data_IF_400930350680
#
_entry.id   IF_400930350680
#
_cell.length_a   1.000
_cell.length_b   1.000
_cell.length_c   1.000
_cell.angle_alpha   90.00
_cell.angle_beta   90.00
_cell.angle_gamma   90.00
#
_symmetry.space_group_name_H-M   'P 1'
#
loop_
_entity.id
_entity.type
_entity.pdbx_description
1 polymer ?
#
# COMPACT_ATOMS: atom_id res chain seq x y z
N UNK A 1 -16.06 -39.78 40.05
CA UNK A 1 -15.12 -38.71 39.95
C UNK A 1 -15.39 -38.48 38.20
N UNK A 2 -15.72 -37.46 37.99
CA UNK A 2 -16.16 -36.56 36.63
C UNK A 2 -14.87 -35.81 36.29
N UNK A 3 -14.59 -36.15 34.89
CA UNK A 3 -13.60 -34.76 34.57
C UNK A 3 -14.47 -33.84 34.38
N UNK A 4 -14.06 -32.30 34.04
CA UNK A 4 -14.53 -31.19 33.74
C UNK A 4 -13.82 -30.90 32.04
N UNK A 5 -15.40 -30.96 31.63
CA UNK A 5 -14.51 -30.42 30.15
C UNK A 5 -14.03 -29.44 30.15
N UNK A 6 -12.85 -29.21 29.05
CA UNK A 6 -12.48 -27.41 29.39
C UNK A 6 -13.22 -27.20 27.82
N UNK A 7 -13.88 -26.33 27.77
CA UNK A 7 -14.85 -25.41 26.69
C UNK A 7 -13.75 -24.51 26.33
N UNK A 8 -13.40 -24.71 25.17
CA UNK A 8 -12.32 -23.15 24.45
C UNK A 8 -13.99 -22.36 24.15
N UNK A 9 -13.57 -21.14 25.13
CA UNK A 9 -13.94 -20.13 24.66
C UNK A 9 -13.10 -19.83 23.29
N UNK A 10 -14.10 -20.06 21.89
CA UNK A 10 -14.10 -19.14 20.91
C UNK A 10 -14.20 -17.33 21.22
N UNK A 11 -13.71 -16.96 21.33
CA UNK A 11 -13.37 -15.36 21.32
C UNK A 11 -14.46 -15.06 19.90
N UNK A 12 -16.06 -15.07 20.47
CA UNK A 12 -16.89 -14.26 19.64
C UNK A 12 -15.92 -12.94 19.47
N UNK A 13 -15.88 -12.20 18.17
CA UNK A 13 -15.63 -11.14 17.93
C UNK A 13 -17.56 -10.57 17.70
N UNK A 14 -17.70 -9.42 18.69
CA UNK A 14 -18.73 -9.01 18.75
C UNK A 14 -19.75 -8.19 17.42
N UNK A 15 -20.86 -9.14 17.23
CA UNK A 15 -21.50 -8.90 15.72
C UNK A 15 -22.42 -7.69 15.19
N UNK A 16 -21.71 -6.16 16.36
CA UNK A 16 -22.16 -5.02 16.54
C UNK A 16 -21.84 -4.28 16.06
N UNK A 17 -20.02 -4.34 15.10
CA UNK A 17 -19.17 -3.55 14.63
C UNK A 17 -20.35 -2.73 13.49
N UNK A 18 -21.12 -3.40 12.85
CA UNK A 18 -21.87 -2.82 11.97
C UNK A 18 -22.56 -1.89 12.11
N UNK A 19 -23.69 -1.81 13.52
CA UNK A 19 -24.75 -1.34 14.18
C UNK A 19 -24.17 0.03 13.84
N UNK A 20 -22.60 0.08 15.11
CA UNK A 20 -21.90 1.71 15.20
C UNK A 20 -21.62 2.31 13.85
N UNK A 21 -21.44 1.92 12.77
CA UNK A 21 -21.28 3.20 11.51
C UNK A 21 -22.44 3.25 11.13
N UNK A 22 -23.53 3.20 11.25
CA UNK A 22 -25.15 4.00 11.34
C UNK A 22 -26.02 4.27 12.09
N UNK A 23 -25.40 4.33 13.42
CA UNK A 23 -26.10 5.21 14.58
C UNK A 23 -24.70 6.62 15.17
N UNK A 24 -23.52 6.71 14.35
CA UNK A 24 -22.76 8.11 14.66
C UNK A 24 -23.16 9.14 13.86
N UNK A 25 -24.67 9.45 14.01
CA UNK A 25 -25.10 11.21 13.87
C UNK A 25 -24.45 12.24 14.31
N UNK A 26 -22.90 12.51 13.78
CA UNK A 26 -23.19 13.76 13.93
C UNK A 26 -24.12 14.89 13.22
N UNK A 27 -24.69 15.48 13.68
CA UNK A 27 -25.85 16.53 13.10
C UNK A 27 -24.82 17.34 12.08
N UNK A 28 -24.57 17.30 10.75
CA UNK A 28 -24.29 18.35 9.59
C UNK A 28 -25.89 17.82 8.77
N UNK A 29 -26.76 18.94 9.39
CA UNK A 29 -27.64 18.96 8.68
C UNK A 29 -28.13 19.84 7.77
N UNK A 30 -27.97 19.64 6.09
CA UNK A 30 -28.43 20.12 5.07
C UNK A 30 -26.87 20.17 3.73
N UNK A 31 -25.92 19.84 4.30
CA UNK A 31 -25.16 20.10 2.78
C UNK A 31 -25.71 18.89 1.89
N UNK A 32 -25.56 19.15 0.49
CA UNK A 32 -25.83 18.47 -0.41
C UNK A 32 -24.64 17.24 -0.52
N UNK A 33 -24.55 16.32 -0.58
CA UNK A 33 -23.76 14.70 -0.67
C UNK A 33 -22.57 15.13 -1.74
N UNK A 34 -23.02 15.91 -2.87
CA UNK A 34 -22.14 16.04 -3.64
C UNK A 34 -21.28 17.37 -3.34
N UNK A 35 -21.31 18.02 -2.57
CA UNK A 35 -20.59 19.48 -1.81
C UNK A 35 -19.50 18.47 -0.67
N UNK A 36 -20.15 17.33 -0.37
CA UNK A 36 -19.16 16.41 1.09
C UNK A 36 -18.27 16.25 0.75
N UNK A 37 -18.59 15.30 -0.89
CA UNK A 37 -17.85 14.83 -1.71
C UNK A 37 -16.27 15.41 -2.30
N UNK A 38 -17.14 16.70 -2.92
CA UNK A 38 -16.09 18.02 -3.54
C UNK A 38 -15.04 18.25 -2.44
N UNK A 39 -15.25 18.90 -0.92
CA UNK A 39 -15.27 19.56 -0.35
C UNK A 39 -13.95 18.69 0.32
N UNK A 40 -14.05 17.24 0.74
CA UNK A 40 -12.95 16.08 0.95
C UNK A 40 -12.19 15.93 0.13
N UNK A 41 -12.39 16.02 -1.04
CA UNK A 41 -11.12 15.87 -2.40
C UNK A 41 -10.21 17.42 -2.50
N UNK A 42 -11.16 18.12 -2.50
CA UNK A 42 -10.35 19.60 -2.48
C UNK A 42 -9.75 19.88 -1.06
N UNK A 43 -9.99 19.76 0.16
CA UNK A 43 -8.68 19.01 1.60
C UNK A 43 -7.90 18.45 1.07
N UNK A 44 -8.07 17.11 0.50
CA UNK A 44 -6.98 15.86 0.32
C UNK A 44 -6.14 16.67 -0.67
N UNK A 45 -6.69 17.50 -1.57
CA UNK A 45 -5.65 17.91 -2.43
C UNK A 45 -5.18 19.22 -2.21
N UNK A 46 -5.70 20.05 -1.47
CA UNK A 46 -5.04 20.88 0.08
C UNK A 46 -3.65 20.25 0.32
N UNK A 47 -4.23 19.69 1.39
CA UNK A 47 -3.05 19.10 2.54
C UNK A 47 -1.95 17.92 1.14
N UNK A 48 -2.17 17.45 0.25
CA UNK A 48 -1.11 17.11 -0.76
C UNK A 48 -0.01 18.25 -0.99
N UNK A 49 -0.68 19.56 -0.98
CA UNK A 49 -0.10 20.49 -1.80
C UNK A 49 0.81 21.21 -0.88
N UNK A 50 0.18 20.99 0.98
CA UNK A 50 0.96 21.60 1.68
C UNK A 50 2.34 20.41 1.98
N UNK A 51 1.84 19.10 1.66
CA UNK A 51 2.38 18.13 2.24
C UNK A 51 4.00 18.21 1.26
N UNK A 52 3.82 18.61 -0.37
CA UNK A 52 4.65 19.00 -1.37
C UNK A 52 5.62 19.81 -0.89
N UNK A 53 5.32 21.61 -0.12
CA UNK A 53 5.73 22.16 -0.25
C UNK A 53 6.39 22.34 1.20
N UNK A 54 6.51 21.76 1.98
CA UNK A 54 7.05 21.59 3.16
C UNK A 54 8.15 20.40 3.13
N UNK A 55 7.83 19.32 1.98
CA UNK A 55 9.00 18.79 1.19
C UNK A 55 10.07 20.01 0.85
N UNK A 56 9.65 20.49 -0.41
CA UNK A 56 10.21 21.92 -0.66
C UNK A 56 11.32 22.93 -0.01
N UNK A 57 10.71 23.16 0.67
CA UNK A 57 11.23 23.86 2.12
C UNK A 57 12.40 23.05 3.00
N UNK A 58 12.31 21.52 3.11
CA UNK A 58 13.36 20.66 3.84
C UNK A 58 14.52 20.52 2.84
N UNK A 59 14.01 20.24 1.66
CA UNK A 59 15.04 20.71 0.87
C UNK A 59 15.84 21.98 0.54
N UNK A 60 15.26 22.75 0.46
CA UNK A 60 16.13 24.31 0.52
C UNK A 60 17.04 24.18 1.48
N UNK A 61 16.19 23.83 2.53
CA UNK A 61 17.41 23.79 3.60
C UNK A 61 18.49 22.93 3.71
N UNK A 62 18.23 21.79 3.08
CA UNK A 62 19.35 21.21 3.03
C UNK A 62 20.83 21.58 2.10
N UNK A 63 19.99 22.02 1.13
CA UNK A 63 20.70 22.77 -0.05
C UNK A 63 21.50 24.47 0.43
N UNK A 64 21.02 25.11 1.10
CA UNK A 64 21.24 25.88 1.97
C UNK A 64 22.19 26.06 2.93
N UNK A 65 22.23 24.58 4.09
CA UNK A 65 23.27 24.57 4.65
C UNK A 65 24.99 24.09 4.07
N UNK A 66 24.22 23.29 2.87
CA UNK A 66 25.67 22.83 2.04
C UNK A 66 26.17 23.91 1.65
N UNK A 67 25.28 25.22 1.33
CA UNK A 67 26.03 26.30 0.75
C UNK A 67 26.91 27.47 1.51
N UNK A 68 26.62 27.26 2.99
CA UNK A 68 27.10 27.42 3.78
C UNK A 68 26.16 28.68 4.48
N UNK A 69 24.42 28.81 3.65
CA UNK A 69 23.49 30.04 4.36
C UNK A 69 22.87 29.79 5.89
N UNK A 70 23.36 29.31 6.94
CA UNK A 70 22.61 28.42 8.06
C UNK A 70 21.52 29.07 8.60
N UNK A 71 21.73 30.24 8.40
CA UNK A 71 20.60 30.91 8.90
C UNK A 71 19.27 30.95 7.99
N UNK A 72 19.34 30.84 7.27
CA UNK A 72 18.65 30.64 5.96
C UNK A 72 17.96 28.80 5.87
N UNK A 73 18.94 27.98 6.32
CA UNK A 73 18.71 26.77 6.02
C UNK A 73 17.72 26.68 7.31
N UNK A 74 18.07 26.79 9.01
CA UNK A 74 17.45 27.42 9.94
C UNK A 74 15.70 27.93 9.70
N UNK A 75 15.46 28.78 9.23
CA UNK A 75 14.42 29.54 8.56
C UNK A 75 13.49 28.33 7.78
N UNK A 76 14.03 27.58 6.76
CA UNK A 76 13.87 26.94 5.73
C UNK A 76 13.00 25.62 6.51
N UNK A 77 14.19 24.97 7.15
CA UNK A 77 13.62 23.43 8.07
C UNK A 77 12.50 24.08 9.06
N UNK A 78 12.68 24.97 10.04
CA UNK A 78 11.66 25.47 10.55
C UNK A 78 10.32 25.19 9.79
N UNK A 79 10.59 26.20 9.10
CA UNK A 79 8.74 26.18 8.34
C UNK A 79 8.56 24.62 7.51
N UNK A 80 9.28 24.35 7.29
CA UNK A 80 8.90 23.14 6.68
C UNK A 80 8.44 22.04 7.60
N UNK A 81 9.32 21.73 8.49
CA UNK A 81 8.49 21.23 9.67
C UNK A 81 7.50 21.42 10.42
N UNK A 82 6.65 23.00 10.38
CA UNK A 82 5.60 23.15 11.33
C UNK A 82 4.56 22.77 9.94
N UNK A 83 5.00 22.80 8.55
CA UNK A 83 4.33 22.28 7.36
C UNK A 83 3.73 21.08 7.79
N UNK A 84 4.69 20.30 7.95
CA UNK A 84 4.75 18.89 8.03
C UNK A 84 3.58 18.30 8.96
N UNK A 85 4.13 18.75 10.30
CA UNK A 85 3.40 18.70 11.42
C UNK A 85 1.70 18.76 11.19
N UNK A 86 1.61 19.86 10.74
CA UNK A 86 0.51 20.54 10.31
C UNK A 86 -0.59 19.73 9.49
N UNK A 87 0.11 19.41 8.35
CA UNK A 87 -0.70 18.17 6.83
C UNK A 87 -0.41 16.91 8.16
N UNK A 88 0.04 16.47 9.14
CA UNK A 88 -0.18 15.24 9.20
C UNK A 88 -1.50 15.08 10.19
N UNK A 89 -1.90 16.55 10.74
CA UNK A 89 -3.05 16.43 11.63
C UNK A 89 -3.99 16.64 10.78
N UNK A 90 -3.86 17.15 9.54
CA UNK A 90 -4.98 17.12 8.74
C UNK A 90 -5.59 16.09 8.22
N UNK A 91 -4.32 15.36 8.07
CA UNK A 91 -4.30 13.92 7.57
C UNK A 91 -5.45 12.95 8.13
N UNK A 92 -5.13 12.86 9.47
CA UNK A 92 -5.73 12.30 10.91
C UNK A 92 -7.38 12.43 10.82
N UNK A 93 -7.86 14.25 10.63
CA UNK A 93 -8.66 14.90 10.07
C UNK A 93 -9.29 14.17 9.25
N UNK A 94 -9.05 14.31 7.65
CA UNK A 94 -9.29 13.57 6.33
C UNK A 94 -9.76 11.80 6.29
N UNK A 95 -8.84 11.59 7.67
CA UNK A 95 -9.38 9.87 7.41
C UNK A 95 -10.70 10.06 8.28
N UNK A 96 -11.18 10.64 9.45
CA UNK A 96 -12.51 11.22 9.73
C UNK A 96 -13.51 11.39 8.61
N UNK A 97 -13.24 12.57 8.20
CA UNK A 97 -14.40 12.27 7.27
C UNK A 97 -14.54 11.93 5.83
N UNK A 98 -13.30 11.08 5.31
CA UNK A 98 -14.12 9.94 4.45
C UNK A 98 -15.30 8.96 5.09
N UNK A 99 -14.96 8.34 6.16
CA UNK A 99 -15.90 7.47 7.12
C UNK A 99 -17.07 8.15 6.87
N UNK A 100 -17.62 9.33 6.97
CA UNK A 100 -18.97 10.34 7.00
C UNK A 100 -19.13 10.52 5.57
N UNK A 101 -18.27 10.89 4.60
CA UNK A 101 -19.14 11.16 3.26
C UNK A 101 -19.28 9.56 2.50
N UNK A 102 -18.09 8.80 2.74
CA UNK A 102 -18.39 7.26 2.67
C UNK A 102 -20.06 7.05 2.59
N UNK A 103 -20.19 7.14 4.21
CA UNK A 103 -21.75 6.45 5.05
C UNK A 103 -22.67 7.49 3.99
N UNK A 104 -22.39 8.98 3.91
CA UNK A 104 -23.34 9.42 2.94
C UNK A 104 -23.63 8.75 2.16
N UNK A 105 -23.12 8.46 1.30
CA UNK A 105 -23.21 8.16 -0.34
C UNK A 105 -23.57 6.77 -0.16
N UNK A 106 -23.38 6.07 0.58
CA UNK A 106 -24.01 4.66 1.04
C UNK A 106 -25.65 4.98 1.04
N UNK A 107 -25.93 5.57 2.10
CA UNK A 107 -27.34 6.23 2.13
C UNK A 107 -28.27 6.39 1.33
N UNK A 108 -27.25 7.13 0.18
CA UNK A 108 -27.87 7.60 -0.76
C UNK A 108 -28.25 6.84 -2.08
N UNK A 109 -27.32 5.67 -2.30
CA UNK A 109 -27.29 4.86 -3.64
C UNK A 109 -28.93 3.86 -2.89
N UNK A 110 -29.24 4.19 -2.06
CA UNK A 110 -31.06 3.46 -1.90
C UNK A 110 -32.05 4.53 -2.04
N UNK A 111 -32.04 5.88 -2.36
CA UNK A 111 -32.75 7.18 -2.47
C UNK A 111 -33.66 6.82 -3.56
N UNK A 112 -35.04 7.33 -3.25
CA UNK A 112 -35.86 7.07 -4.31
C UNK A 112 -35.78 8.21 -5.69
N UNK A 113 -34.89 8.85 -6.01
CA UNK A 113 -34.78 9.72 -6.35
C UNK A 113 -33.75 9.27 -7.53
N UNK A 114 -33.29 8.54 -8.61
CA UNK A 114 -32.78 8.25 -9.43
C UNK A 114 -31.33 9.22 -9.70
N UNK A 115 -31.12 10.48 -9.93
CA UNK A 115 -29.92 11.21 -10.15
C UNK A 115 -29.16 11.27 -8.57
N UNK A 116 -30.01 11.18 -7.62
CA UNK A 116 -29.38 11.60 -5.97
C UNK A 116 -28.27 9.71 -6.52
N UNK A 117 -29.12 8.73 -6.87
CA UNK A 117 -28.56 7.22 -6.68
C UNK A 117 -27.13 7.36 -7.90
N UNK A 118 -27.54 7.50 -8.77
CA UNK A 118 -26.06 8.46 -9.99
C UNK A 118 -25.33 9.10 -9.36
N UNK A 119 -25.43 10.21 -9.10
CA UNK A 119 -24.41 11.24 -7.84
C UNK A 119 -23.70 10.25 -7.04
N UNK A 120 -24.20 9.94 -6.09
CA UNK A 120 -23.72 9.01 -4.97
C UNK A 120 -22.68 7.43 -5.95
N UNK A 121 -23.26 6.71 -6.78
CA UNK A 121 -22.12 5.78 -7.49
C UNK A 121 -20.95 6.80 -8.10
N UNK A 122 -21.13 8.07 -8.48
CA UNK A 122 -20.17 8.49 -8.95
C UNK A 122 -19.24 9.50 -8.20
N UNK A 123 -20.06 9.89 -7.26
CA UNK A 123 -18.63 10.45 -5.73
C UNK A 123 -18.19 9.04 -5.00
N UNK A 124 -18.60 8.38 -5.24
CA UNK A 124 -17.91 6.46 -4.19
C UNK A 124 -16.86 6.27 -5.60
N UNK A 125 -17.26 6.80 -6.77
CA UNK A 125 -15.90 6.16 -7.62
C UNK A 125 -15.06 7.50 -7.69
N UNK A 126 -15.29 8.84 -7.15
CA UNK A 126 -14.33 9.71 -7.66
C UNK A 126 -13.37 9.77 -5.70
N UNK A 127 -14.06 8.71 -5.15
CA UNK A 127 -13.18 8.92 -3.54
C UNK A 127 -11.92 7.91 -3.72
N UNK A 128 -12.19 7.16 -5.33
CA UNK A 128 -10.87 5.96 -5.37
C UNK A 128 -10.75 5.26 -4.41
N UNK A 129 -10.26 4.22 -4.62
CA UNK A 129 -9.71 2.80 -3.89
C UNK A 129 -9.61 2.68 -2.44
N UNK A 130 -9.30 4.11 -1.67
CA UNK A 130 -9.47 4.49 -0.57
C UNK A 130 -10.63 3.97 0.18
N UNK A 131 -12.15 3.35 -0.35
CA UNK A 131 -13.35 3.27 -0.02
C UNK A 131 -13.38 1.97 0.24
N UNK A 132 -12.64 1.19 -0.52
CA UNK A 132 -12.25 -0.57 -0.72
C UNK A 132 -12.69 -1.41 0.45
N UNK A 133 -12.00 -0.79 1.56
CA UNK A 133 -12.01 -1.50 3.06
C UNK A 133 -12.69 -1.43 3.41
N UNK A 134 -13.65 -0.07 3.33
CA UNK A 134 -14.87 0.07 3.95
C UNK A 134 -16.42 -0.44 2.90
N UNK A 135 -15.88 -0.42 1.91
CA UNK A 135 -16.90 -1.46 0.88
C UNK A 135 -16.57 -2.80 1.06
N UNK A 136 -15.85 -3.27 1.73
CA UNK A 136 -15.80 -5.22 2.42
C UNK A 136 -16.56 -5.31 3.19
N UNK A 137 -16.16 -4.28 4.07
CA UNK A 137 -16.80 -4.19 5.33
C UNK A 137 -18.40 -4.39 5.46
N UNK A 138 -19.00 -3.80 4.34
CA UNK A 138 -20.84 -3.78 3.91
C UNK A 138 -21.13 -5.24 3.94
N UNK A 139 -22.10 -5.61 4.97
CA UNK A 139 -22.38 -6.67 4.64
C UNK A 139 -23.72 -6.59 3.89
N UNK A 140 -23.10 -7.09 2.29
CA UNK A 140 -24.12 -7.64 1.47
C UNK A 140 -25.18 -8.12 1.39
N UNK A 141 -25.67 -8.95 1.69
CA UNK A 141 -26.73 -9.72 2.60
C UNK A 141 -28.15 -8.81 3.13
N UNK A 142 -27.47 -7.80 3.62
CA UNK A 142 -28.31 -7.32 4.38
C UNK A 142 -28.41 -6.09 3.85
N UNK A 143 -28.78 -5.65 2.62
CA UNK A 143 -28.68 -4.38 2.02
C UNK A 143 -29.25 -4.77 0.75
N UNK A 144 -30.05 -3.68 0.39
CA UNK A 144 -31.47 -3.25 -0.46
C UNK A 144 -30.97 -3.86 -1.69
N UNK A 145 -31.49 -4.81 -2.85
CA UNK A 145 -30.90 -5.60 -3.73
C UNK A 145 -29.90 -4.36 -5.09
N UNK A 146 -31.23 -3.15 -5.09
CA UNK A 146 -30.54 -1.84 -5.72
C UNK A 146 -29.33 -1.53 -5.64
N UNK A 147 -29.18 -0.88 -4.31
CA UNK A 147 -27.75 -0.38 -3.46
C UNK A 147 -26.92 -1.39 -3.66
N UNK A 148 -27.14 -3.01 -3.56
CA UNK A 148 -26.12 -4.10 -3.66
C UNK A 148 -25.68 -4.10 -4.95
N UNK A 149 -26.69 -4.02 -6.14
CA UNK A 149 -25.61 -4.08 -7.54
C UNK A 149 -24.76 -3.03 -7.64
N UNK A 150 -25.65 -1.84 -6.86
CA UNK A 150 -24.41 -0.77 -7.73
C UNK A 150 -23.09 -0.73 -6.59
N UNK A 151 -22.76 -1.16 -5.39
CA UNK A 151 -21.94 -1.76 -4.76
C UNK A 151 -21.30 -2.23 -5.39
N UNK A 152 -21.46 -3.49 -5.89
CA UNK A 152 -20.97 -4.60 -6.92
C UNK A 152 -20.42 -3.82 -8.30
N UNK A 153 -21.43 -3.59 -8.80
CA UNK A 153 -20.95 -2.19 -9.88
C UNK A 153 -19.48 -1.24 -9.68
N UNK A 154 -19.36 -0.72 -8.37
CA UNK A 154 -18.10 -0.37 -8.09
C UNK A 154 -16.88 -0.65 -7.95
N UNK A 155 -17.28 -2.25 -7.44
CA UNK A 155 -16.28 -3.09 -6.76
C UNK A 155 -15.76 -3.89 -8.28
N UNK A 156 -16.58 -3.97 -9.03
CA UNK A 156 -15.92 -4.18 -10.50
C UNK A 156 -15.30 -2.85 -11.43
N UNK A 157 -15.75 -1.96 -10.83
CA UNK A 157 -14.62 -0.60 -11.53
C UNK A 157 -13.64 -0.74 -10.64
N UNK A 158 -13.31 -1.44 -9.70
CA UNK A 158 -11.83 -1.51 -9.32
C UNK A 158 -11.38 -2.92 -9.42
N UNK A 159 -11.50 -4.04 -9.94
CA UNK A 159 -11.48 -5.11 -10.38
C UNK A 159 -10.05 -5.88 -10.54
N UNK A 160 -8.96 -4.49 -11.07
CA UNK A 160 -7.99 -4.14 -11.25
C UNK A 160 -6.68 -4.41 -9.65
N UNK A 161 -7.47 -3.81 -8.67
CA UNK A 161 -7.36 -3.97 -7.32
C UNK A 161 -7.43 -4.78 -6.40
N UNK A 162 -6.44 -5.88 -6.21
CA UNK A 162 -6.52 -6.76 -5.56
C UNK A 162 -6.06 -6.16 -3.79
N UNK A 163 -7.36 -7.06 -2.92
CA UNK A 163 -7.46 -6.84 -1.73
C UNK A 163 -7.46 -7.78 -0.61
N UNK A 164 -7.12 -7.98 0.06
CA UNK A 164 -7.14 -9.88 1.20
C UNK A 164 -8.40 -9.03 2.05
N UNK A 165 -8.57 -9.96 2.66
CA UNK A 165 -9.67 -10.68 3.53
C UNK A 165 -9.85 -8.43 5.31
N UNK A 166 -8.75 -8.11 5.20
CA UNK A 166 -8.20 -7.20 5.99
C UNK A 166 -8.14 -6.02 5.36
N UNK A 167 -8.72 -5.52 4.06
CA UNK A 167 -8.52 -4.42 2.94
C UNK A 167 -7.14 -4.09 2.99
N UNK A 168 -6.32 -4.86 3.15
CA UNK A 168 -4.94 -4.53 2.84
C UNK A 168 -4.80 -4.64 0.91
N UNK A 169 -4.39 -3.53 0.49
CA UNK A 169 -3.63 -3.83 -1.35
C UNK A 169 -3.15 -4.69 -1.19
N UNK A 170 -2.95 -5.45 -2.38
CA UNK A 170 -2.12 -6.71 -2.61
C UNK A 170 -1.72 -6.12 -4.58
N UNK A 171 -0.61 -5.37 -4.77
CA UNK A 171 0.18 -5.00 -5.63
C UNK A 171 1.47 -5.89 -6.15
N UNK A 172 1.36 -5.84 -7.32
CA UNK A 172 2.33 -6.40 -8.12
C UNK A 172 3.52 -5.96 -8.69
N UNK A 173 4.53 -5.92 -8.76
CA UNK A 173 5.30 -4.60 -8.96
C UNK A 173 4.81 -4.49 -10.93
N UNK A 174 5.22 -3.44 -10.87
CA UNK A 174 4.94 -2.72 -12.64
C UNK A 174 5.79 -2.28 -13.53
N UNK A 175 7.07 -1.99 -12.90
CA UNK A 175 8.35 -1.87 -13.65
C UNK A 175 9.15 -2.69 -12.68
N UNK A 176 10.86 -2.68 -12.93
CA UNK A 176 11.93 -3.11 -12.19
C UNK A 176 13.16 -2.69 -13.06
N UNK A 177 14.11 -2.36 -12.30
CA UNK A 177 15.43 -1.98 -12.34
C UNK A 177 16.41 -2.50 -12.04
N UNK A 178 17.63 -3.26 -12.07
CA UNK A 178 18.75 -4.25 -11.41
C UNK A 178 19.64 -3.29 -11.57
N UNK A 179 20.94 -4.05 -10.51
CA UNK A 179 22.48 -3.66 -10.80
C UNK A 179 22.93 -4.46 -11.59
N UNK A 180 22.64 -5.05 -12.54
CA UNK A 180 23.05 -5.92 -13.35
C UNK A 180 21.48 -7.29 -14.08
N UNK A 181 21.57 -7.64 -15.02
CA UNK A 181 20.86 -8.51 -15.07
C UNK A 181 21.47 -9.03 -16.40
N UNK A 182 21.00 -10.92 -16.44
CA UNK A 182 22.01 -11.79 -17.22
C UNK A 182 21.75 -11.44 -19.26
N UNK A 183 20.85 -11.03 -19.20
CA UNK A 183 20.18 -10.52 -21.09
C UNK A 183 19.16 -9.05 -20.77
N UNK A 184 18.60 -8.35 -21.99
CA UNK A 184 18.00 -7.28 -21.93
C UNK A 184 16.69 -7.96 -22.16
N UNK A 185 16.12 -9.26 -22.55
CA UNK A 185 15.14 -9.75 -22.42
C UNK A 185 14.62 -10.63 -21.53
N UNK A 186 15.31 -12.08 -21.84
CA UNK A 186 15.69 -12.90 -20.73
C UNK A 186 16.38 -13.02 -19.08
N UNK A 187 16.12 -13.47 -18.11
CA UNK A 187 16.47 -12.84 -17.41
C UNK A 187 16.62 -11.74 -16.33
N UNK A 188 15.86 -10.60 -17.18
CA UNK A 188 16.06 -9.12 -17.07
C UNK A 188 15.20 -9.08 -16.32
N UNK A 189 15.62 -7.27 -15.13
CA UNK A 189 15.10 -7.13 -14.29
C UNK A 189 13.45 -7.00 -14.75
N UNK A 190 12.79 -6.81 -15.75
CA UNK A 190 11.39 -6.99 -15.82
C UNK A 190 10.73 -8.05 -15.55
N UNK A 191 11.44 -9.45 -15.55
CA UNK A 191 10.63 -10.43 -15.13
C UNK A 191 10.44 -10.71 -13.81
N UNK A 192 10.95 -9.64 -13.09
CA UNK A 192 10.44 -9.67 -11.30
C UNK A 192 9.21 -8.98 -11.42
N UNK A 193 8.30 -8.66 -12.65
CA UNK A 193 7.27 -7.65 -12.82
C UNK A 193 5.98 -8.59 -13.01
N UNK A 194 4.95 -7.64 -12.32
CA UNK A 194 2.83 -9.15 -12.52
C UNK A 194 3.26 -9.89 -11.35
N UNK A 195 2.35 -10.77 -12.06
CA UNK A 195 2.13 -11.94 -11.13
C UNK A 195 3.30 -13.26 -11.19
N UNK A 196 3.70 -13.89 -10.77
CA UNK A 196 4.32 -15.43 -10.56
C UNK A 196 3.50 -15.96 -11.88
N UNK A 197 4.88 -16.12 -13.00
CA UNK A 197 4.69 -17.49 -13.84
C UNK A 197 6.09 -18.27 -14.24
N UNK A 198 6.96 -17.97 -13.26
CA UNK A 198 7.83 -19.35 -13.06
C UNK A 198 7.08 -20.21 -12.17
N UNK A 199 6.32 -21.30 -12.75
CA UNK A 199 6.09 -22.21 -11.82
C UNK A 199 6.63 -23.29 -11.30
N UNK A 200 7.89 -23.61 -11.80
CA UNK A 200 9.12 -24.95 -11.36
C UNK A 200 10.14 -23.89 -10.58
N UNK A 201 11.12 -24.92 -10.02
CA UNK A 201 12.32 -24.28 -9.86
C UNK A 201 13.08 -24.92 -10.96
N UNK A 202 14.20 -24.00 -11.03
CA UNK A 202 14.84 -24.26 -11.90
C UNK A 202 15.33 -22.96 -12.47
N UNK A 203 16.43 -22.74 -13.42
CA UNK A 203 17.05 -21.64 -14.24
C UNK A 203 15.83 -21.40 -15.29
N UNK A 204 15.21 -20.18 -15.21
CA UNK A 204 13.96 -19.84 -15.74
C UNK A 204 13.81 -18.48 -16.68
N UNK A 205 14.00 -18.28 -17.66
CA UNK A 205 14.03 -16.91 -18.53
C UNK A 205 13.07 -16.16 -18.26
N UNK A 206 12.18 -16.71 -17.63
CA UNK A 206 10.81 -15.66 -16.92
C UNK A 206 11.17 -15.47 -15.30
N UNK A 207 12.18 -15.30 -14.68
CA UNK A 207 12.89 -15.01 -13.38
C UNK A 207 13.78 -13.96 -13.95
N UNK A 208 14.26 -12.88 -13.07
CA UNK A 208 15.09 -11.98 -13.01
C UNK A 208 16.65 -12.57 -12.33
N UNK A 209 17.60 -12.93 -13.11
CA UNK A 209 18.97 -12.98 -12.69
C UNK A 209 20.27 -12.21 -12.71
N UNK A 210 21.34 -12.02 -12.08
CA UNK A 210 21.99 -11.11 -11.68
C UNK A 210 23.47 -10.73 -13.15
N UNK A 211 23.85 -10.24 -13.84
CA UNK A 211 24.51 -10.59 -14.81
C UNK A 211 25.56 -11.81 -14.56
N UNK A 212 26.35 -11.91 -13.76
CA UNK A 212 26.88 -12.71 -13.02
C UNK A 212 26.74 -13.31 -12.32
N UNK A 213 26.60 -14.88 -11.61
CA UNK A 213 26.33 -16.16 -10.66
C UNK A 213 28.07 -15.66 -9.79
N UNK A 214 27.38 -15.61 -8.29
CA UNK A 214 28.54 -15.44 -7.36
C UNK A 214 29.08 -13.97 -7.01
N UNK A 215 28.27 -12.83 -8.13
CA UNK A 215 29.20 -11.73 -8.07
C UNK A 215 29.51 -10.98 -6.56
N UNK A 216 28.62 -11.34 -5.82
CA UNK A 216 28.53 -10.78 -4.58
C UNK A 216 27.58 -9.83 -4.03
N UNK A 217 27.38 -8.30 -3.81
CA UNK A 217 26.16 -7.28 -3.49
C UNK A 217 25.47 -7.50 -4.82
N UNK A 218 24.31 -7.68 -4.82
CA UNK A 218 23.49 -7.17 -6.24
C UNK A 218 22.27 -6.46 -5.87
N UNK A 219 21.45 -5.84 -6.34
CA UNK A 219 19.79 -5.45 -6.11
C UNK A 219 19.36 -5.48 -7.18
N UNK A 220 17.65 -5.27 -6.76
CA UNK A 220 16.76 -5.29 -7.83
C UNK A 220 15.80 -4.16 -7.40
N UNK A 221 15.48 -3.17 -7.98
CA UNK A 221 14.18 -2.08 -7.28
C UNK A 221 13.23 -2.90 -8.25
N UNK A 222 12.35 -2.14 -7.70
CA UNK A 222 11.04 -2.41 -8.15
C UNK A 222 9.76 -1.41 -7.74
N UNK A 223 8.98 -0.66 -8.63
CA UNK A 223 8.11 0.22 -8.89
C UNK A 223 6.43 -0.06 -8.25
N UNK A 224 5.83 0.02 -7.83
CA UNK A 224 4.55 -0.45 -7.39
C UNK A 224 3.50 0.62 -8.06
N UNK A 225 2.50 0.35 -8.45
CA UNK A 225 1.11 1.23 -9.40
C UNK A 225 0.60 2.30 -8.18
N UNK A 226 0.68 2.30 -7.29
CA UNK A 226 0.32 2.91 -5.70
C UNK A 226 1.08 3.45 -5.26
N UNK A 227 1.59 4.17 -4.24
CA UNK A 227 2.02 4.38 -2.94
C UNK A 227 1.16 4.07 -2.15
N UNK A 228 1.70 2.70 -1.16
CA UNK A 228 0.83 2.67 0.08
C UNK A 228 1.87 2.13 1.31
N UNK A 229 1.67 2.35 2.56
CA UNK A 229 1.77 1.93 3.93
C UNK A 229 1.98 0.32 4.15
N UNK A 230 3.24 -0.13 3.90
CA UNK A 230 3.78 -1.34 3.71
C UNK A 230 3.84 -1.65 4.91
N UNK A 231 3.10 -3.31 4.82
CA UNK A 231 2.75 -3.87 6.00
C UNK A 231 3.57 -5.44 5.54
N UNK A 232 3.89 -6.07 4.51
CA UNK A 232 4.65 -7.01 4.04
C UNK A 232 4.90 -7.21 2.95
N UNK A 233 6.15 -7.70 2.60
CA UNK A 233 7.05 -7.44 1.15
C UNK A 233 6.81 -9.35 0.88
N UNK A 234 6.59 -9.51 -0.32
CA UNK A 234 6.42 -10.88 -0.59
C UNK A 234 7.83 -11.42 -1.65
N UNK A 235 8.54 -11.72 -2.16
CA UNK A 235 9.62 -12.03 -3.08
C UNK A 235 9.91 -13.75 -3.14
N UNK A 236 8.97 -14.02 -4.71
CA UNK A 236 9.09 -15.22 -5.02
C UNK A 236 10.62 -15.80 -5.56
N UNK A 237 11.15 -16.38 -5.20
CA UNK A 237 12.21 -17.15 -5.35
C UNK A 237 12.21 -18.08 -5.93
N UNK A 238 12.70 -18.68 -6.91
CA UNK A 238 12.20 -20.01 -8.07
C UNK A 238 13.66 -20.81 -8.40
N UNK A 239 15.00 -19.87 -8.34
CA UNK A 239 15.97 -20.84 -8.45
C UNK A 239 17.43 -20.41 -7.01
N UNK A 240 17.71 -21.06 -6.32
CA UNK A 240 19.12 -20.97 -5.63
C UNK A 240 18.50 -19.67 -4.45
N UNK A 241 17.41 -20.08 -3.58
CA UNK A 241 17.12 -19.16 -2.70
C UNK A 241 17.91 -18.91 -2.05
N UNK A 242 17.93 -17.95 -0.92
CA UNK A 242 18.14 -17.44 0.39
C UNK A 242 19.26 -16.47 0.28
N UNK A 243 19.35 -15.70 -0.56
CA UNK A 243 20.53 -14.46 -1.31
C UNK A 243 19.94 -13.29 -1.07
N UNK A 244 18.98 -13.54 -0.54
CA UNK A 244 18.34 -12.23 0.01
C UNK A 244 18.68 -11.79 1.36
N UNK A 245 19.44 -10.29 1.56
CA UNK A 245 19.92 -10.10 2.70
C UNK A 245 19.75 -8.45 2.88
N UNK A 246 18.77 -7.66 2.74
CA UNK A 246 17.85 -6.39 2.47
C UNK A 246 16.92 -6.14 2.06
N UNK A 247 16.28 -5.58 2.55
CA UNK A 247 15.08 -5.17 1.46
C UNK A 247 14.29 -3.90 2.51
N UNK A 248 14.64 -2.91 1.48
CA UNK A 248 14.43 -1.34 1.89
C UNK A 248 13.35 -0.49 1.14
N UNK A 249 12.43 0.30 1.59
CA UNK A 249 11.41 1.13 0.64
C UNK A 249 12.07 2.34 -0.04
N UNK A 250 11.84 3.33 -0.47
CA UNK A 250 12.16 4.52 -0.76
C UNK A 250 10.56 5.10 -0.44
N UNK A 251 10.99 6.10 0.59
CA UNK A 251 9.97 7.18 0.60
C UNK A 251 10.18 8.18 -0.55
N UNK A 252 8.69 9.19 -0.46
CA UNK A 252 8.66 10.08 -1.65
C UNK A 252 9.79 11.16 -1.27
N UNK A 253 11.02 10.83 -0.29
CA UNK A 253 11.99 11.90 -0.57
C UNK A 253 13.37 11.23 -1.17
N UNK A 254 12.92 9.84 -1.52
CA UNK A 254 14.21 9.34 -2.15
C UNK A 254 14.96 8.34 -0.86
N UNK A 255 14.62 8.64 0.04
CA UNK A 255 15.57 7.86 0.61
C UNK A 255 15.01 6.80 1.35
N UNK A 256 16.30 6.02 1.06
CA UNK A 256 15.79 4.07 1.48
C UNK A 256 15.64 4.08 3.23
N UNK A 257 14.60 3.36 3.71
CA UNK A 257 14.35 3.18 4.89
C UNK A 257 14.19 1.35 4.42
N UNK A 258 15.12 0.70 5.63
CA UNK A 258 15.44 -0.80 5.84
C UNK A 258 14.19 -1.16 7.03
N UNK A 259 13.26 -2.20 5.75
CA UNK A 259 12.19 -2.78 6.10
C UNK A 259 12.58 -4.07 6.95
N UNK A 260 13.51 -4.42 6.35
CA UNK A 260 14.07 -5.77 6.58
C UNK A 260 15.65 -5.93 6.45
N UNK A 261 16.64 -6.51 7.19
CA UNK A 261 18.22 -6.77 7.01
C UNK A 261 18.23 -8.22 7.82
N UNK A 262 18.85 -9.07 7.22
CA UNK A 262 19.43 -10.54 8.02
C UNK A 262 19.59 -11.30 6.71
N UNK A 263 19.70 -12.87 7.28
CA UNK A 263 19.45 -14.27 6.53
C UNK A 263 18.43 -14.13 6.02
N UNK A 264 18.02 -14.75 4.56
CA UNK A 264 16.90 -15.17 3.82
C UNK A 264 16.91 -16.85 4.37
N UNK A 265 15.95 -17.34 5.27
CA UNK A 265 15.72 -18.52 5.59
C UNK A 265 15.62 -19.11 4.91
N UNK A 266 15.24 -19.40 3.81
CA UNK A 266 14.19 -19.82 2.41
C UNK A 266 15.45 -20.49 1.64
N UNK A 267 15.09 -22.02 1.69
CA UNK A 267 16.16 -23.12 1.31
C UNK A 267 15.46 -24.18 -0.17
N UNK A 268 14.30 -24.03 -0.10
CA UNK A 268 13.46 -24.82 -1.51
C UNK A 268 12.53 -23.74 -2.65
N UNK A 269 12.68 -23.77 -3.70
CA UNK A 269 12.46 -22.88 -4.40
C UNK A 269 10.89 -24.39 -5.14
N UNK A 270 10.51 -23.39 -5.67
CA UNK A 270 9.79 -21.77 -5.70
C UNK A 270 8.97 -21.71 -4.74
N UNK A 271 8.99 -20.64 -4.19
CA UNK A 271 8.15 -20.42 -2.64
C UNK A 271 8.57 -18.75 -2.53
N UNK A 272 7.41 -18.41 -1.53
CA UNK A 272 7.65 -16.76 -0.97
C UNK A 272 8.66 -16.67 -0.09
N UNK A 273 9.12 -15.71 -0.11
CA UNK A 273 9.92 -15.11 1.18
C UNK A 273 9.15 -14.37 1.84
N UNK A 274 8.48 -14.22 2.76
CA UNK A 274 7.42 -13.07 3.02
C UNK A 274 8.30 -12.62 4.38
N UNK A 275 8.01 -11.05 4.12
CA UNK A 275 9.03 -10.02 5.33
C UNK A 275 7.51 -8.96 5.33
N UNK A 276 7.63 -9.59 6.91
CA UNK A 276 6.48 -8.33 8.00
C UNK A 276 7.42 -7.18 7.86
N UNK A 277 6.98 -5.96 7.89
CA UNK A 277 7.29 -5.29 8.26
C UNK A 277 6.94 -4.79 9.66
N UNK A 278 8.32 -4.15 10.57
CA UNK A 278 8.00 -3.46 11.66
C UNK A 278 7.15 -2.43 11.45
N UNK A 279 6.23 -2.28 12.86
CA UNK A 279 5.06 -1.51 12.98
C UNK A 279 5.59 -0.42 12.80
N UNK A 280 6.89 0.28 13.18
CA UNK A 280 7.19 1.76 13.08
C UNK A 280 7.20 1.95 11.47
N UNK A 281 7.85 1.43 10.76
CA UNK A 281 8.19 1.78 9.58
C UNK A 281 6.38 1.58 8.40
N UNK A 282 5.71 1.37 9.06
CA UNK A 282 4.41 0.83 8.35
C UNK A 282 3.30 2.69 8.50
N UNK A 283 4.45 4.08 8.56
CA UNK A 283 3.93 4.99 8.92
C UNK A 283 4.77 5.90 6.98
N UNK A 284 5.56 5.38 6.58
CA UNK A 284 6.15 5.59 5.31
C UNK A 284 5.23 4.77 4.05
N UNK A 285 4.99 5.82 3.36
CA UNK A 285 4.50 5.25 2.33
C UNK A 285 5.04 5.12 1.09
N UNK A 286 5.09 4.47 0.23
CA UNK A 286 6.20 3.68 -0.61
C UNK A 286 5.51 3.14 -1.91
N UNK A 287 5.58 3.16 -2.69
CA UNK A 287 5.57 2.52 -3.91
C UNK A 287 6.94 2.25 -4.52
N UNK A 288 7.83 1.91 -4.32
CA UNK A 288 9.13 1.21 -4.21
C UNK A 288 10.33 0.55 -3.29
N UNK A 289 10.60 -0.03 -3.74
CA UNK A 289 11.14 -1.26 -2.67
C UNK A 289 12.06 -1.82 -3.75
N UNK A 290 13.64 -1.90 -2.63
CA UNK A 290 14.87 -2.30 -3.08
C UNK A 290 15.06 -3.61 -2.58
N UNK A 291 15.49 -5.30 -3.06
CA UNK A 291 16.37 -5.68 -2.45
C UNK A 291 17.53 -6.06 -2.77
N UNK A 292 18.31 -6.42 -1.76
CA UNK A 292 20.06 -6.63 -2.12
C UNK A 292 19.95 -7.98 -1.35
N UNK A 293 20.99 -8.68 -2.39
CA UNK A 293 21.66 -10.06 -2.57
C UNK A 293 22.48 -10.21 -1.66
N UNK A 294 23.09 -10.78 -1.55
CA UNK A 294 24.79 -11.26 -1.41
C UNK A 294 24.71 -12.72 -2.26
N UNK A 295 24.75 -12.67 -3.83
CA UNK A 295 24.56 -13.83 -4.49
C UNK A 295 25.89 -14.68 -4.11
N UNK A 296 27.04 -14.56 -3.21
CA UNK A 296 28.02 -15.08 -3.22
C UNK A 296 27.60 -16.18 -1.79
N UNK A 297 26.94 -15.46 -1.20
CA UNK A 297 26.61 -16.26 0.27
C UNK A 297 25.46 -17.71 -0.45
N UNK A 298 25.24 -18.00 -1.91
CA UNK A 298 24.11 -19.41 -2.03
C UNK A 298 24.85 -19.56 -3.48
N UNK A 299 25.33 -20.49 -3.69
CA UNK A 299 26.37 -20.78 -4.87
C UNK A 299 25.23 -21.17 -6.15
N UNK A 300 25.42 -20.25 -7.46
CA UNK A 300 24.71 -20.11 -8.18
C UNK A 300 23.90 -19.32 -8.56
N UNK A 301 23.08 -19.64 -9.70
CA UNK A 301 22.42 -18.44 -10.00
C UNK A 301 20.92 -17.96 -9.42
N UNK A 302 20.82 -17.06 -8.40
CA UNK A 302 19.71 -16.85 -7.67
C UNK A 302 18.54 -15.67 -8.43
N UNK A 303 17.64 -16.36 -8.38
CA UNK A 303 16.73 -15.85 -9.24
C UNK A 303 15.29 -15.79 -8.80
N UNK A 304 14.48 -14.23 -9.13
CA UNK A 304 13.05 -13.79 -8.43
C UNK A 304 12.52 -13.60 -9.52
N UNK A 305 11.65 -14.57 -9.59
CA UNK A 305 10.29 -14.29 -10.20
C UNK A 305 9.23 -13.51 -10.34
N UNK A 306 8.84 -12.77 -9.14
CA UNK A 306 7.73 -11.60 -8.92
C UNK A 306 7.89 -11.06 -7.30
N UNK A 307 7.82 -10.00 -7.23
CA UNK A 307 7.91 -9.05 -5.86
C UNK A 307 6.11 -8.72 -5.61
N UNK A 308 4.98 -8.96 -4.54
CA UNK A 308 3.98 -8.38 -4.25
C UNK A 308 4.25 -7.02 -2.68
N UNK A 309 4.17 -6.23 -3.41
CA UNK A 309 3.98 -5.46 -1.82
C UNK A 309 2.53 -5.28 -1.83
N UNK A 310 2.57 -5.42 -0.02
CA UNK A 310 1.17 -5.97 0.58
C UNK A 310 1.41 -4.24 1.77
N UNK A 311 -0.04 -3.41 1.78
CA UNK A 311 0.06 -2.64 2.62
C UNK A 311 -1.69 -2.19 2.91
N UNK A 312 -1.45 -0.73 3.49
CA UNK A 312 -2.73 0.54 3.40
C UNK A 312 -2.65 1.03 2.49
N UNK A 313 -3.58 1.45 2.41
CA UNK A 313 -3.76 2.93 1.54
C UNK A 313 -3.09 4.31 1.90
#
# INVERSE_FOLDING_TARGET
>A
MKNPSITSRKKQIPRNFIFLLLSITFTFAGEPSQDLTKKYLAQKDSIKVQSEKAKDLISKAHNDFDAGFYKKAEVNHRNGRALEQDAKVLEQQLARQLLHVFTNQIKNLSNENFEIRRSASNNLQKLGPEILPLLHELNLKDIDPETNARIKGLLASFKNIEIDKQGRFLQWAKTATASSQYTHLDWSAKQSTGKPDTHQAGDLKTAWASKATDAGKEWLELTFGRAIYPVAVRIHETYNPGAVIKVESRDEKGKLHTLWEGKDPTRLAPTFFEIVVPKDLTKIKTSIIRITLDTKAVAGWNEIDAVQLIGLP
#
